data_IF_930016540869
#
_entry.id   IF_930016540869
#
_cell.length_a   1.000
_cell.length_b   1.000
_cell.length_c   1.000
_cell.angle_alpha   90.00
_cell.angle_beta   90.00
_cell.angle_gamma   90.00
#
_symmetry.space_group_name_H-M   'P 1'
#
loop_
_entity.id
_entity.type
_entity.pdbx_description
1 polymer ?
#
# COMPACT_ATOMS: atom_id res chain seq x y z
N UNK A 1 7.09 -50.60 5.45
CA UNK A 1 7.19 -50.04 4.04
C UNK A 1 5.50 -49.91 4.14
N UNK A 2 4.30 -50.22 4.30
CA UNK A 2 3.16 -50.17 4.58
C UNK A 2 3.03 -48.42 6.19
N UNK A 3 3.58 -48.26 7.05
CA UNK A 3 3.52 -47.79 7.91
C UNK A 3 4.32 -46.02 7.76
N UNK A 4 4.72 -46.06 6.87
CA UNK A 4 5.37 -44.70 6.55
C UNK A 4 4.28 -44.46 4.94
N UNK A 5 3.77 -45.32 4.07
CA UNK A 5 3.19 -44.64 3.16
C UNK A 5 1.58 -44.05 3.67
N UNK A 6 0.99 -45.04 4.98
CA UNK A 6 0.16 -44.33 6.01
C UNK A 6 0.38 -43.10 6.37
N UNK A 7 1.51 -42.82 7.04
CA UNK A 7 1.76 -41.73 7.86
C UNK A 7 2.22 -40.44 6.50
N UNK A 8 2.74 -40.81 5.33
CA UNK A 8 2.89 -39.55 4.19
C UNK A 8 1.44 -39.08 3.55
N UNK A 9 0.73 -40.03 3.32
CA UNK A 9 -0.80 -40.08 2.99
C UNK A 9 -1.39 -39.00 4.09
N UNK A 10 -1.86 -39.36 5.53
CA UNK A 10 -2.06 -38.40 6.07
C UNK A 10 -1.11 -37.30 6.57
N UNK A 11 -0.07 -36.98 6.21
CA UNK A 11 0.46 -35.63 6.24
C UNK A 11 0.08 -34.73 4.55
N UNK A 12 -0.19 -35.39 3.89
CA UNK A 12 -0.22 -35.19 2.27
C UNK A 12 -1.79 -34.42 2.42
N UNK A 13 -2.92 -35.69 3.31
CA UNK A 13 -4.29 -35.42 3.53
C UNK A 13 -4.47 -33.91 4.46
N UNK A 14 -3.69 -33.36 5.36
CA UNK A 14 -3.50 -32.69 6.36
C UNK A 14 -3.22 -31.49 5.73
N UNK A 15 -1.94 -31.68 4.62
CA UNK A 15 -1.83 -30.03 4.05
C UNK A 15 -2.56 -29.83 2.68
N UNK A 16 -3.21 -30.35 2.39
CA UNK A 16 -4.35 -30.12 0.99
C UNK A 16 -5.73 -29.82 1.79
N UNK A 17 -6.08 -30.07 3.21
CA UNK A 17 -7.29 -29.65 4.17
C UNK A 17 -6.40 -28.40 4.66
N UNK A 18 -5.73 -28.01 5.17
CA UNK A 18 -4.97 -27.02 5.44
C UNK A 18 -5.02 -25.41 4.29
N UNK A 19 -4.71 -26.00 3.44
CA UNK A 19 -4.44 -25.12 2.31
C UNK A 19 -6.03 -24.75 1.46
N UNK A 20 -6.72 -25.73 1.53
CA UNK A 20 -8.49 -25.78 1.39
C UNK A 20 -8.88 -24.44 2.05
N UNK A 21 -8.97 -24.82 3.44
CA UNK A 21 -8.98 -24.08 4.65
C UNK A 21 -8.84 -22.38 4.49
N UNK A 22 -7.30 -22.29 3.63
CA UNK A 22 -7.03 -20.88 3.56
C UNK A 22 -7.32 -20.44 2.35
N UNK A 23 -7.58 -21.04 1.60
CA UNK A 23 -8.24 -20.79 0.05
C UNK A 23 -9.76 -19.76 0.26
N UNK A 24 -10.40 -20.98 0.96
CA UNK A 24 -11.90 -20.71 1.45
C UNK A 24 -12.04 -19.29 2.44
N UNK A 25 -11.27 -19.04 3.46
CA UNK A 25 -10.97 -18.06 4.34
C UNK A 25 -10.79 -17.05 3.53
N UNK A 26 -9.46 -17.00 2.59
CA UNK A 26 -9.12 -15.72 1.87
C UNK A 26 -10.60 -15.24 0.92
N UNK A 27 -10.95 -16.19 -0.01
CA UNK A 27 -12.58 -16.10 -1.10
C UNK A 27 -13.32 -15.19 0.17
N UNK A 28 -13.32 -15.59 1.29
CA UNK A 28 -14.64 -15.03 2.23
C UNK A 28 -14.38 -13.86 2.77
N UNK A 29 -13.00 -13.23 2.69
CA UNK A 29 -12.51 -12.23 3.27
C UNK A 29 -13.21 -10.83 2.44
N UNK A 30 -12.76 -9.92 2.71
CA UNK A 30 -13.07 -8.42 1.76
C UNK A 30 -11.61 -8.19 1.71
N UNK A 31 -11.08 -8.80 0.71
CA UNK A 31 -9.61 -8.24 0.26
C UNK A 31 -9.07 -6.77 -0.11
N UNK A 32 -8.66 -5.72 0.96
CA UNK A 32 -8.47 -4.31 0.60
C UNK A 32 -6.90 -4.32 0.56
N UNK A 33 -6.54 -3.61 -0.82
CA UNK A 33 -5.30 -3.06 -0.51
C UNK A 33 -5.37 -1.54 -0.76
N UNK A 34 -4.52 -0.94 -0.10
CA UNK A 34 -4.71 0.70 0.02
C UNK A 34 -3.72 1.18 -0.48
N UNK A 35 -3.14 0.62 -1.21
CA UNK A 35 -1.86 1.73 -2.14
C UNK A 35 -1.28 0.51 -3.16
N UNK A 36 -1.55 0.89 -4.55
CA UNK A 36 -1.21 0.28 -5.76
C UNK A 36 -0.88 1.32 -7.20
N UNK A 37 0.32 1.61 -7.56
CA UNK A 37 0.52 2.89 -8.41
C UNK A 37 0.54 2.22 -9.91
N UNK A 38 -0.73 1.10 -10.08
CA UNK A 38 -0.80 0.85 -11.54
C UNK A 38 -1.40 1.58 -12.34
N UNK A 39 -2.33 2.68 -11.72
CA UNK A 39 -3.02 4.03 -12.59
C UNK A 39 -1.88 4.50 -13.05
N UNK A 40 -0.54 5.04 -12.62
CA UNK A 40 0.07 5.56 -12.33
C UNK A 40 1.11 5.08 -13.89
N UNK A 41 1.37 4.26 -13.60
CA UNK A 41 2.57 3.46 -14.16
C UNK A 41 2.01 2.46 -15.23
N UNK A 42 0.81 2.21 -15.31
CA UNK A 42 0.11 1.20 -16.76
C UNK A 42 -0.84 2.23 -17.35
N UNK A 43 -2.23 2.16 -16.45
CA UNK A 43 -3.47 2.93 -17.20
C UNK A 43 -3.50 4.37 -17.49
N UNK A 44 -2.48 5.01 -17.23
CA UNK A 44 -2.10 6.32 -17.56
C UNK A 44 -1.09 6.37 -19.39
N UNK A 45 -0.21 5.22 -18.94
CA UNK A 45 0.69 5.41 -20.26
C UNK A 45 -0.45 4.27 -21.20
N UNK A 46 -1.47 3.83 -21.39
CA UNK A 46 -2.29 3.01 -22.10
C UNK A 46 -1.97 1.90 -21.96
N UNK A 47 -1.44 1.04 -21.42
CA UNK A 47 -1.61 -0.30 -21.17
C UNK A 47 -3.07 -1.08 -20.61
N UNK A 48 -3.17 -1.63 -21.39
CA UNK A 48 -4.23 -2.90 -21.18
C UNK A 48 -4.37 -3.58 -20.21
N UNK A 49 -4.95 -2.95 -19.11
CA UNK A 49 -4.93 -4.03 -17.91
C UNK A 49 -5.33 -5.00 -17.46
N UNK A 50 -6.91 -4.68 -18.40
CA UNK A 50 -8.06 -5.86 -18.69
C UNK A 50 -7.21 -7.20 -19.12
N UNK A 51 -6.11 -7.74 -19.54
CA UNK A 51 -5.43 -8.90 -19.87
C UNK A 51 -4.26 -8.78 -19.38
N UNK A 52 -3.21 -10.14 -18.96
CA UNK A 52 -2.32 -10.43 -18.48
C UNK A 52 -1.30 -9.49 -19.03
N UNK A 53 -0.58 -8.70 -18.39
CA UNK A 53 0.89 -7.28 -18.64
C UNK A 53 1.99 -8.50 -18.03
N UNK A 54 2.88 -8.32 -19.72
CA UNK A 54 4.18 -8.85 -18.86
C UNK A 54 5.43 -8.11 -18.23
N UNK A 55 4.87 -6.91 -18.33
CA UNK A 55 5.46 -5.86 -16.63
C UNK A 55 4.71 -5.77 -15.76
N UNK A 56 5.26 -5.10 -14.53
CA UNK A 56 4.17 -4.72 -13.61
C UNK A 56 3.77 -5.78 -12.60
N UNK A 57 3.11 -5.66 -11.58
CA UNK A 57 2.37 -6.14 -10.56
C UNK A 57 1.23 -6.12 -10.71
N UNK A 58 0.25 -5.42 -11.28
CA UNK A 58 -1.23 -5.65 -11.42
C UNK A 58 -1.66 -5.65 -12.77
N UNK A 59 -2.63 -6.34 -12.73
CA UNK A 59 -3.41 -6.21 -14.20
C UNK A 59 -5.12 -7.10 -13.40
N UNK A 60 -6.18 -7.53 -14.07
CA UNK A 60 -7.65 -7.95 -14.01
C UNK A 60 -7.20 -9.61 -13.60
N UNK A 61 -6.70 -9.36 -14.80
CA UNK A 61 -6.14 -11.82 -14.27
C UNK A 61 -5.66 -11.79 -13.17
N UNK A 62 -4.29 -10.78 -12.65
CA UNK A 62 -3.88 -11.09 -11.81
C UNK A 62 -4.76 -10.67 -10.14
N UNK A 63 -5.56 -9.58 -10.16
CA UNK A 63 -6.35 -8.89 -8.94
C UNK A 63 -7.29 -10.02 -8.74
N UNK A 64 -8.10 -10.91 -9.54
CA UNK A 64 -8.88 -11.98 -9.85
C UNK A 64 -8.33 -13.31 -9.16
N UNK A 65 -6.95 -13.54 -9.62
CA UNK A 65 -6.11 -14.75 -9.27
C UNK A 65 -6.17 -14.44 -7.50
N UNK A 66 -5.14 -13.41 -7.47
CA UNK A 66 -5.02 -13.17 -6.15
C UNK A 66 -6.75 -12.89 -4.74
N UNK A 67 -7.63 -12.97 -5.29
CA UNK A 67 -8.99 -12.13 -4.74
C UNK A 67 -8.97 -10.55 -4.44
N UNK A 68 -8.39 -10.17 -4.75
CA UNK A 68 -8.47 -8.65 -4.29
C UNK A 68 -9.64 -8.35 -5.08
N UNK A 69 -10.46 -7.93 -3.78
CA UNK A 69 -11.98 -7.32 -4.16
C UNK A 69 -11.98 -5.85 -4.21
N UNK A 70 -10.65 -4.76 -3.62
CA UNK A 70 -10.84 -3.75 -3.31
C UNK A 70 -9.48 -3.03 -3.68
N UNK A 71 -9.76 -2.43 -4.83
CA UNK A 71 -7.69 -1.76 -4.73
C UNK A 71 -7.73 -0.38 -4.76
N UNK A 72 -7.05 0.38 -3.44
CA UNK A 72 -6.76 1.99 -4.01
C UNK A 72 -6.00 1.92 -4.94
N UNK A 73 -6.51 2.97 -6.23
CA UNK A 73 -5.47 3.07 -7.10
C UNK A 73 -4.77 4.75 -6.95
N UNK A 74 -4.12 4.53 -6.89
CA UNK A 74 -2.96 5.92 -6.44
C UNK A 74 -2.68 6.56 -7.97
N UNK A 75 -3.17 8.00 -7.58
CA UNK A 75 -3.29 8.77 -8.31
C UNK A 75 -1.80 9.75 -8.16
N UNK A 76 -0.77 9.63 -8.13
CA UNK A 76 0.86 9.78 -8.40
C UNK A 76 1.36 10.66 -9.13
N UNK A 77 2.21 11.28 -9.12
CA UNK A 77 3.32 12.32 -9.64
C UNK A 77 4.18 12.47 -8.53
N UNK A 78 5.22 12.59 -9.54
CA UNK A 78 6.59 13.21 -9.09
C UNK A 78 6.27 14.83 -8.43
N UNK A 79 6.77 15.09 -7.99
CA UNK A 79 7.14 16.53 -6.88
C UNK A 79 7.06 17.53 -7.88
N UNK A 80 8.16 17.34 -8.99
CA UNK A 80 8.41 18.42 -9.71
C UNK A 80 7.42 18.62 -10.91
N UNK A 81 6.74 18.06 -11.56
CA UNK A 81 5.48 17.92 -12.28
C UNK A 81 4.77 18.95 -12.48
N UNK A 82 4.55 19.29 -13.69
CA UNK A 82 4.15 20.65 -14.09
C UNK A 82 2.67 20.71 -13.63
N UNK A 83 1.72 21.10 -13.29
CA UNK A 83 0.56 21.36 -13.54
C UNK A 83 -0.07 20.14 -12.72
N UNK A 84 0.36 19.92 -11.80
CA UNK A 84 -0.08 18.49 -10.71
C UNK A 84 -1.36 18.25 -10.74
N UNK A 85 -2.49 18.99 -10.52
CA UNK A 85 -3.29 19.01 -10.19
C UNK A 85 -3.98 18.10 -11.41
N UNK A 86 -3.76 19.35 -12.88
CA UNK A 86 -4.17 18.55 -14.03
C UNK A 86 -3.99 17.54 -14.63
N UNK A 87 -2.82 17.02 -13.92
CA UNK A 87 -2.25 15.84 -14.14
C UNK A 87 -2.60 14.35 -13.47
N UNK A 88 -3.38 14.70 -11.70
CA UNK A 88 -4.41 14.29 -11.41
C UNK A 88 -5.71 13.72 -11.87
N UNK A 89 -6.43 14.74 -12.64
CA UNK A 89 -7.79 14.78 -13.41
C UNK A 89 -7.33 13.81 -14.53
N UNK A 90 -6.42 14.12 -15.11
CA UNK A 90 -5.99 13.07 -16.27
C UNK A 90 -5.67 11.70 -15.53
N UNK A 91 -5.08 11.49 -14.55
CA UNK A 91 -5.23 9.99 -13.99
C UNK A 91 -6.77 9.94 -13.71
N UNK A 92 -7.47 10.04 -12.98
CA UNK A 92 -8.56 10.02 -12.79
C UNK A 92 -10.04 9.85 -13.73
N UNK A 93 -9.64 10.70 -14.96
CA UNK A 93 -9.92 10.17 -16.30
C UNK A 93 -9.70 8.76 -16.92
N UNK A 94 -8.54 8.78 -17.12
CA UNK A 94 -8.27 7.62 -17.69
C UNK A 94 -8.91 6.26 -16.48
N UNK A 95 -8.78 6.21 -15.47
CA UNK A 95 -9.60 5.31 -14.08
C UNK A 95 -11.12 5.11 -14.73
N UNK A 96 -11.80 6.33 -15.08
CA UNK A 96 -12.96 6.06 -15.71
C UNK A 96 -13.57 5.82 -16.68
N UNK A 97 -12.24 6.13 -17.39
CA UNK A 97 -12.50 5.69 -18.75
C UNK A 97 -12.33 3.96 -18.96
N UNK A 98 -11.75 3.41 -18.15
CA UNK A 98 -11.12 1.98 -18.02
C UNK A 98 -12.17 1.31 -17.75
N UNK A 99 -13.02 1.73 -16.35
CA UNK A 99 -14.51 0.99 -15.82
C UNK A 99 -15.67 1.46 -16.72
N UNK A 100 -15.88 2.12 -17.57
CA UNK A 100 -16.63 2.82 -18.61
C UNK A 100 -17.03 1.36 -19.44
N UNK A 101 -15.46 1.48 -19.75
CA UNK A 101 -15.31 0.04 -20.66
C UNK A 101 -15.14 -1.23 -20.25
N UNK A 102 -15.52 -1.44 -19.02
CA UNK A 102 -15.57 -2.83 -18.38
C UNK A 102 -16.26 -2.59 -17.03
N UNK A 103 -17.82 -2.40 -17.58
CA UNK A 103 -18.44 -2.09 -16.53
C UNK A 103 -19.29 -3.95 -15.66
N UNK A 104 -18.92 -4.67 -16.48
CA UNK A 104 -19.07 -6.37 -16.05
C UNK A 104 -18.11 -6.52 -15.12
N UNK A 105 -16.32 -6.15 -14.62
CA UNK A 105 -15.56 -6.45 -13.93
C UNK A 105 -15.22 -5.73 -13.14
N UNK A 106 -15.14 -3.76 -13.32
CA UNK A 106 -14.66 -3.36 -12.24
C UNK A 106 -16.36 -2.23 -12.38
N UNK A 107 -15.78 -1.24 -10.82
CA UNK A 107 -16.63 -0.54 -10.73
C UNK A 107 -15.44 0.63 -10.10
N UNK A 108 -16.45 2.03 -9.38
CA UNK A 108 -15.46 3.23 -8.94
C UNK A 108 -16.35 2.78 -7.06
N UNK A 109 -16.08 2.81 -6.29
CA UNK A 109 -16.61 3.32 -4.67
C UNK A 109 -16.15 4.14 -4.51
N UNK A 110 -17.44 5.21 -3.99
CA UNK A 110 -17.87 6.82 -2.93
C UNK A 110 -18.02 6.14 -1.55
N UNK A 111 -18.04 5.26 -0.76
CA UNK A 111 -18.61 4.79 -0.15
C UNK A 111 -19.03 3.13 0.33
N UNK A 112 -18.74 3.32 1.82
CA UNK A 112 -18.42 1.33 2.45
C UNK A 112 -19.93 0.45 1.51
N UNK A 113 -20.96 1.32 1.37
CA UNK A 113 -22.34 0.75 0.65
C UNK A 113 -21.70 -0.11 -0.67
N UNK A 114 -21.30 0.95 -1.27
CA UNK A 114 -20.52 0.91 -2.59
C UNK A 114 -19.82 -0.59 -2.68
N UNK A 115 -18.81 -0.18 -1.81
CA UNK A 115 -17.68 -1.64 -1.88
C UNK A 115 -18.80 -2.81 -1.55
N UNK A 116 -19.40 -2.42 -0.85
CA UNK A 116 -20.82 -4.20 -0.43
C UNK A 116 -20.90 -4.34 -1.85
N UNK A 117 -21.54 -3.18 -2.61
CA UNK A 117 -22.68 -3.32 -3.72
C UNK A 117 -21.72 -4.35 -4.86
N UNK A 118 -20.47 -3.67 -5.16
CA UNK A 118 -19.12 -4.01 -5.57
C UNK A 118 -18.91 -5.86 -5.39
N UNK A 119 -18.72 -6.19 -4.31
CA UNK A 119 -17.96 -7.61 -4.13
C UNK A 119 -19.26 -8.11 -4.08
N UNK A 120 -19.99 -7.83 -3.71
CA UNK A 120 -21.78 -8.85 -3.91
C UNK A 120 -21.96 -8.97 -5.74
N UNK A 121 -21.10 -8.04 -6.22
CA UNK A 121 -21.64 -8.21 -7.96
C UNK A 121 -19.96 -8.84 -8.38
N UNK A 122 -19.57 -9.32 -7.77
CA UNK A 122 -18.11 -10.03 -7.83
C UNK A 122 -17.22 -9.43 -9.09
N UNK A 123 -17.29 -7.94 -8.56
CA UNK A 123 -16.63 -7.36 -9.18
C UNK A 123 -15.11 -6.18 -8.61
N UNK A 124 -14.21 -6.42 -9.14
CA UNK A 124 -13.54 -5.54 -8.58
C UNK A 124 -13.75 -4.04 -7.95
N UNK A 125 -13.42 -3.30 -7.05
CA UNK A 125 -13.80 -2.48 -6.76
C UNK A 125 -12.56 -1.53 -6.34
N UNK A 126 -12.82 -0.40 -7.13
CA UNK A 126 -12.00 0.76 -7.74
C UNK A 126 -12.23 2.12 -6.73
N UNK A 127 -11.07 2.36 -5.51
CA UNK A 127 -11.40 3.36 -4.59
C UNK A 127 -10.06 4.19 -5.42
N UNK A 128 -10.03 5.81 -5.15
CA UNK A 128 -9.17 6.43 -5.29
C UNK A 128 -8.24 6.87 -4.16
N UNK A 129 -6.97 6.72 -4.06
CA UNK A 129 -6.41 7.65 -3.14
C UNK A 129 -5.72 8.92 -4.38
N UNK A 130 -4.72 9.80 -3.41
CA UNK A 130 -3.86 10.84 -4.11
C UNK A 130 -2.58 10.69 -3.19
N UNK A 131 -1.47 10.40 -3.92
CA UNK A 131 -0.56 10.59 -3.37
C UNK A 131 0.23 11.54 -3.54
N UNK A 132 0.41 12.29 -2.31
CA UNK A 132 1.02 13.48 -2.27
C UNK A 132 -0.02 15.31 -2.89
N UNK A 133 -0.07 15.85 -1.35
CA UNK A 133 -0.63 17.05 -1.48
C UNK A 133 -0.23 17.97 -2.05
N UNK A 134 1.06 18.25 -3.03
CA UNK A 134 1.28 19.29 -4.13
C UNK A 134 0.24 19.01 -5.31
N UNK A 135 -0.36 17.90 -5.51
CA UNK A 135 -1.42 17.74 -6.27
C UNK A 135 -2.53 18.72 -6.22
N UNK A 136 -2.83 19.09 -5.31
CA UNK A 136 -4.11 20.17 -4.85
C UNK A 136 -3.62 21.62 -4.91
N UNK A 137 -2.12 22.14 -5.63
CA UNK A 137 -1.25 23.46 -5.40
C UNK A 137 -1.66 24.55 -4.74
N UNK A 138 -1.79 24.19 -3.33
CA UNK A 138 -2.16 25.02 -2.53
C UNK A 138 -3.32 25.06 -2.39
N UNK A 139 -4.50 24.87 -2.92
CA UNK A 139 -5.55 25.18 -2.89
C UNK A 139 -7.06 24.28 -2.32
N UNK A 140 -7.94 24.84 -1.45
CA UNK A 140 -9.01 23.78 -1.12
C UNK A 140 -9.96 24.28 -2.18
N UNK A 141 -10.14 24.46 -2.87
CA UNK A 141 -11.09 24.34 -4.14
C UNK A 141 -10.60 22.89 -4.84
N UNK A 142 -9.66 22.91 -5.61
CA UNK A 142 -8.99 21.40 -5.92
C UNK A 142 -8.56 20.47 -5.29
N UNK A 143 -8.76 20.31 -3.49
CA UNK A 143 -9.31 19.41 -2.58
C UNK A 143 -10.56 18.89 -2.97
N UNK A 144 -11.02 19.87 -2.73
CA UNK A 144 -12.83 19.38 -2.49
C UNK A 144 -13.07 18.69 -4.52
N UNK A 145 -12.54 19.12 -5.58
CA UNK A 145 -12.72 18.99 -6.83
C UNK A 145 -12.43 17.11 -6.68
N UNK A 146 -10.71 17.27 -6.05
CA UNK A 146 -10.98 15.24 -5.74
C UNK A 146 -11.87 14.95 -4.94
N UNK A 147 -12.22 15.35 -4.21
CA UNK A 147 -13.49 14.44 -3.31
C UNK A 147 -14.57 14.40 -4.39
N UNK A 148 -15.43 15.17 -4.81
CA UNK A 148 -16.34 15.38 -5.94
C UNK A 148 -16.13 14.22 -6.84
N UNK A 149 -14.74 14.18 -7.14
CA UNK A 149 -14.01 12.95 -8.39
C UNK A 149 -13.86 11.41 -7.92
N UNK A 150 -14.12 11.34 -6.83
CA UNK A 150 -14.11 9.94 -5.87
C UNK A 150 -13.10 9.69 -5.08
N UNK A 151 -12.04 10.72 -5.26
CA UNK A 151 -10.87 10.60 -4.06
C UNK A 151 -11.30 10.01 -2.42
N UNK A 152 -10.83 9.24 -1.78
CA UNK A 152 -10.80 8.98 -0.30
C UNK A 152 -10.04 9.27 0.57
N UNK A 153 -9.02 9.12 0.31
CA UNK A 153 -7.74 9.72 1.00
C UNK A 153 -6.61 10.40 -0.12
N UNK A 154 -6.05 11.55 0.62
CA UNK A 154 -5.03 12.65 0.24
C UNK A 154 -3.62 12.23 1.27
N UNK A 155 -2.61 11.65 0.72
CA UNK A 155 -1.58 11.47 1.54
C UNK A 155 -0.55 13.20 1.54
N UNK A 156 -0.53 13.68 2.59
CA UNK A 156 -0.31 14.94 2.32
C UNK A 156 1.29 15.48 2.19
N UNK A 157 1.97 14.43 1.83
CA UNK A 157 3.10 14.76 1.32
C UNK A 157 3.92 13.40 0.36
N UNK A 158 4.27 13.80 -0.64
CA UNK A 158 5.25 12.17 -1.08
C UNK A 158 6.65 12.36 -0.46
N UNK A 159 7.67 11.97 -0.72
CA UNK A 159 9.38 12.29 -0.57
C UNK A 159 9.36 13.78 -0.43
N UNK A 160 8.55 14.58 -1.62
CA UNK A 160 9.36 16.13 -1.33
C UNK A 160 8.07 16.95 -0.25
N UNK A 161 8.37 17.54 0.23
CA UNK A 161 7.46 18.23 1.36
C UNK A 161 6.34 19.65 0.33
N UNK A 162 6.22 19.56 0.71
CA UNK A 162 4.66 20.66 0.57
C UNK A 162 4.82 22.24 1.06
N UNK A 163 4.08 22.95 0.44
CA UNK A 163 4.48 23.78 1.18
C UNK A 163 4.18 24.45 2.54
N UNK A 164 3.01 23.57 3.02
CA UNK A 164 2.62 23.65 3.78
C UNK A 164 2.36 22.52 5.21
N UNK A 165 3.25 21.21 4.24
CA UNK A 165 3.54 19.80 5.24
C UNK A 165 5.03 19.74 5.08
N UNK A 166 5.50 19.30 5.59
CA UNK A 166 6.94 18.52 5.56
C UNK A 166 6.93 16.99 5.52
N UNK A 167 7.94 16.30 4.54
CA UNK A 167 7.83 15.05 4.42
C UNK A 167 8.86 14.72 4.78
N UNK A 168 9.11 13.07 5.81
CA UNK A 168 10.16 12.50 6.44
C UNK A 168 11.64 12.38 5.29
N UNK A 169 11.54 12.53 3.82
CA UNK A 169 12.48 12.51 3.23
C UNK A 169 13.62 13.99 3.37
N UNK A 170 12.12 14.73 3.71
CA UNK A 170 12.94 16.74 3.56
C UNK A 170 13.00 16.85 5.26
N UNK A 171 12.20 16.31 6.14
CA UNK A 171 12.70 16.18 7.59
C UNK A 171 14.01 15.29 8.08
N UNK A 172 14.55 13.87 6.97
CA UNK A 172 15.79 13.47 7.42
C UNK A 172 17.34 14.52 6.69
N UNK A 173 16.68 15.35 6.11
CA UNK A 173 17.74 16.29 5.63
C UNK A 173 17.65 17.80 6.64
N UNK A 174 16.87 18.04 7.96
CA UNK A 174 17.11 18.66 8.32
C UNK A 174 15.83 20.13 8.06
N UNK A 175 14.76 19.89 7.23
CA UNK A 175 13.78 20.09 6.66
C UNK A 175 12.91 20.25 8.08
N UNK A 176 12.64 20.30 8.79
CA UNK A 176 11.43 19.95 9.96
C UNK A 176 10.57 21.35 10.28
N UNK A 177 9.82 21.15 9.67
CA UNK A 177 8.25 22.41 9.39
C UNK A 177 7.13 22.11 10.32
N UNK A 178 6.94 20.91 9.94
CA UNK A 178 5.39 20.51 10.10
C UNK A 178 4.21 20.60 9.64
N UNK A 179 3.13 21.43 10.05
CA UNK A 179 1.82 21.88 9.24
C UNK A 179 1.85 23.25 9.34
N UNK A 180 1.98 24.32 8.07
CA UNK A 180 1.48 25.81 8.14
C UNK A 180 -0.03 25.39 8.72
N UNK A 181 -0.32 27.17 8.94
CA UNK A 181 -1.91 27.75 9.05
C UNK A 181 -3.01 26.58 7.54
N UNK A 182 -1.86 26.87 6.66
CA UNK A 182 -2.56 26.26 5.78
C UNK A 182 -2.96 25.22 5.41
N UNK A 183 -1.76 24.55 5.97
CA UNK A 183 -2.15 22.48 6.42
C UNK A 183 -2.94 22.37 7.46
N UNK A 184 -3.07 22.98 8.71
CA UNK A 184 -4.07 23.19 9.73
C UNK A 184 -5.82 23.16 8.91
N UNK A 185 -5.78 23.61 7.88
CA UNK A 185 -7.15 24.08 6.79
C UNK A 185 -7.03 22.79 6.35
N UNK A 186 -6.33 22.50 6.08
CA UNK A 186 -6.59 21.44 4.66
C UNK A 186 -7.36 20.22 5.58
N UNK A 187 -6.45 19.63 6.25
CA UNK A 187 -6.48 18.51 7.50
C UNK A 187 -8.05 18.78 8.37
N UNK A 188 -8.60 19.75 8.48
CA UNK A 188 -10.46 20.24 8.71
C UNK A 188 -10.42 20.22 7.85
N UNK A 189 -10.45 20.87 6.38
CA UNK A 189 -11.23 20.49 5.49
C UNK A 189 -11.28 18.77 4.64
N UNK A 190 -10.51 18.13 4.98
CA UNK A 190 -10.52 16.77 4.86
C UNK A 190 -11.57 15.93 5.96
N UNK A 191 -11.42 16.51 7.27
CA UNK A 191 -12.67 16.07 8.13
C UNK A 191 -13.82 15.87 7.94
N UNK A 192 -14.32 17.60 7.70
CA UNK A 192 -15.65 18.28 7.02
C UNK A 192 -16.08 17.73 5.42
N UNK A 193 -14.99 17.09 4.54
CA UNK A 193 -15.51 16.24 3.46
C UNK A 193 -15.61 15.20 3.86
N UNK A 194 -15.41 14.41 5.06
CA UNK A 194 -15.24 12.62 5.22
C UNK A 194 -14.06 12.11 4.26
N UNK A 195 -12.58 12.82 4.11
CA UNK A 195 -11.69 12.35 3.24
C UNK A 195 -10.71 11.86 4.05
N UNK A 196 -10.21 10.57 4.19
CA UNK A 196 -9.31 10.01 4.62
C UNK A 196 -8.05 10.89 4.72
N UNK A 197 -7.35 11.42 5.81
CA UNK A 197 -6.22 12.10 5.64
C UNK A 197 -5.23 10.63 5.88
N UNK A 198 -4.08 10.45 5.12
CA UNK A 198 -3.07 9.96 5.05
C UNK A 198 -1.78 9.79 5.45
N UNK A 199 -1.10 9.82 6.66
CA UNK A 199 -0.09 9.78 7.14
C UNK A 199 1.48 8.93 6.26
N UNK A 200 1.43 8.43 5.27
CA UNK A 200 2.43 7.93 4.89
C UNK A 200 3.36 8.84 4.07
N UNK A 201 4.77 8.75 3.85
CA UNK A 201 5.50 9.82 3.45
C UNK A 201 5.59 10.94 4.36
N UNK A 202 4.50 11.49 5.40
CA UNK A 202 4.91 12.50 6.24
C UNK A 202 5.96 12.74 7.20
N UNK A 203 6.62 13.69 7.20
CA UNK A 203 7.86 13.91 8.11
C UNK A 203 7.04 14.00 9.76
N UNK A 204 7.86 13.14 10.61
CA UNK A 204 7.29 13.00 12.49
C UNK A 204 6.63 14.48 12.77
N UNK A 205 6.97 15.50 12.66
CA UNK A 205 6.41 17.10 13.02
C UNK A 205 5.26 17.19 12.16
N UNK A 206 4.96 16.99 11.18
CA UNK A 206 3.87 17.04 10.11
C UNK A 206 2.70 15.52 10.97
N UNK A 207 3.30 14.40 11.18
CA UNK A 207 2.36 13.68 11.18
C UNK A 207 2.06 13.87 13.01
N UNK A 208 2.66 14.70 13.74
CA UNK A 208 2.23 14.58 15.15
C UNK A 208 0.92 15.96 15.09
N UNK A 209 1.33 16.85 14.29
CA UNK A 209 0.63 17.86 14.03
C UNK A 209 -0.78 17.76 13.57
N UNK A 210 -0.84 16.57 12.46
CA UNK A 210 -2.36 16.10 12.45
C UNK A 210 -3.11 15.62 13.52
N UNK A 211 -2.67 14.83 14.11
CA UNK A 211 -3.42 14.08 15.06
C UNK A 211 -3.58 14.97 16.46
N UNK A 212 -3.38 15.90 16.46
CA UNK A 212 -3.18 16.76 17.59
C UNK A 212 -4.69 17.66 16.72
N UNK A 213 -5.08 17.39 15.31
CA UNK A 213 -6.35 18.33 14.98
C UNK A 213 -7.27 17.55 13.93
N UNK A 214 -6.99 16.44 13.91
CA UNK A 214 -7.57 15.25 13.15
C UNK A 214 -8.88 14.67 14.41
N UNK A 215 -9.92 14.90 14.36
CA UNK A 215 -10.83 13.75 15.62
C UNK A 215 -11.15 12.98 14.67
N UNK A 216 -11.47 12.27 13.36
CA UNK A 216 -11.16 11.02 13.03
C UNK A 216 -10.04 10.32 12.41
N UNK A 217 -10.48 8.69 12.52
CA UNK A 217 -8.97 8.06 12.09
C UNK A 217 -8.79 8.10 11.00
N UNK A 218 -7.43 8.32 11.00
CA UNK A 218 -6.53 8.03 9.92
C UNK A 218 -5.91 6.78 9.57
N UNK A 219 -4.96 6.81 8.03
CA UNK A 219 -4.53 5.98 7.19
C UNK A 219 -2.88 6.36 7.32
N UNK A 220 -2.06 5.18 7.53
CA UNK A 220 -0.91 5.17 7.67
C UNK A 220 -1.13 4.09 5.69
N UNK A 221 -0.81 4.61 4.63
CA UNK A 221 -1.38 3.50 3.62
C UNK A 221 -1.03 2.75 3.02
N UNK A 222 0.92 2.96 3.60
CA UNK A 222 2.10 2.06 3.22
C UNK A 222 3.22 2.47 3.89
N UNK A 223 3.36 1.42 4.27
CA UNK A 223 4.25 1.86 5.70
C UNK A 223 4.97 0.79 6.76
N UNK A 224 6.13 0.60 7.26
CA UNK A 224 6.55 -0.58 7.71
C UNK A 224 7.13 -0.58 9.35
N UNK A 225 7.36 -1.38 9.89
CA UNK A 225 8.01 -0.89 11.03
C UNK A 225 9.91 -0.09 11.64
N UNK A 226 9.66 0.69 11.96
CA UNK A 226 10.70 1.14 12.22
C UNK A 226 12.06 0.16 13.30
N UNK A 227 11.63 -0.40 14.26
CA UNK A 227 12.39 -1.53 15.26
C UNK A 227 12.91 -2.56 14.09
N UNK A 228 12.33 -3.22 12.89
CA UNK A 228 12.36 -4.01 12.82
C UNK A 228 13.85 -3.58 11.48
N UNK A 229 13.88 -2.51 10.69
CA UNK A 229 14.34 -2.31 9.85
C UNK A 229 14.18 -0.45 9.62
N UNK A 230 15.32 0.46 10.62
CA UNK A 230 15.52 1.69 10.64
C UNK A 230 15.58 3.06 9.63
N UNK A 231 13.78 2.23 8.70
CA UNK A 231 14.11 3.15 7.31
C UNK A 231 13.28 4.14 7.46
N UNK A 232 13.32 5.81 7.78
CA UNK A 232 12.87 6.98 7.69
C UNK A 232 11.37 6.42 6.86
N UNK A 233 10.87 5.95 6.17
CA UNK A 233 9.86 5.61 5.98
C UNK A 233 8.61 4.94 7.00
N UNK A 234 9.50 3.99 7.49
CA UNK A 234 8.81 3.36 8.39
C UNK A 234 8.65 3.92 9.97
N UNK A 235 7.27 2.96 10.66
CA UNK A 235 7.17 4.14 11.79
C UNK A 235 7.58 3.57 13.50
N UNK A 236 7.79 4.18 13.91
CA UNK A 236 8.51 4.38 15.09
C UNK A 236 7.35 3.77 15.85
N UNK A 237 7.67 2.79 17.19
CA UNK A 237 6.43 2.73 18.16
C UNK A 237 5.89 3.55 18.42
N UNK A 238 6.25 4.64 18.76
CA UNK A 238 5.45 5.59 19.27
C UNK A 238 4.59 6.23 18.42
N UNK A 239 4.88 6.47 16.91
CA UNK A 239 4.09 7.14 15.87
C UNK A 239 2.74 5.45 15.61
N UNK A 240 2.97 4.21 15.91
CA UNK A 240 2.33 3.14 15.93
C UNK A 240 1.54 2.92 17.22
N UNK A 241 1.68 3.52 18.07
CA UNK A 241 1.16 3.41 19.25
C UNK A 241 0.40 4.90 18.91
N UNK A 242 0.25 5.73 18.58
CA UNK A 242 -0.46 6.97 18.10
C UNK A 242 -1.44 7.09 16.98
N UNK A 243 -1.46 5.98 16.24
CA UNK A 243 -2.06 5.30 15.26
C UNK A 243 -3.21 4.66 15.81
N UNK A 244 -3.09 3.83 16.83
CA UNK A 244 -3.64 2.62 17.42
C UNK A 244 -4.44 3.91 18.32
N UNK A 245 -3.97 5.08 18.97
CA UNK A 245 -4.77 5.94 19.70
C UNK A 245 -5.98 6.39 19.08
N UNK A 246 -5.60 6.99 17.76
CA UNK A 246 -6.27 7.81 17.03
C UNK A 246 -7.34 7.05 16.83
N UNK A 247 -7.64 5.56 16.88
CA UNK A 247 -8.27 4.57 15.89
C UNK A 247 -8.02 4.57 14.24
N UNK A 248 -7.00 5.01 13.82
CA UNK A 248 -6.55 4.65 12.83
C UNK A 248 -6.36 2.88 12.10
N UNK A 249 -5.38 3.22 10.87
CA UNK A 249 -4.76 2.32 10.24
C UNK A 249 -4.03 2.10 9.83
N UNK A 250 -2.82 0.89 9.85
CA UNK A 250 -1.14 1.15 9.14
C UNK A 250 -1.56 -0.29 8.06
N UNK A 251 -1.55 0.32 6.71
CA UNK A 251 -1.11 -0.62 5.81
C UNK A 251 0.30 -0.98 5.74
N UNK A 252 0.65 -2.74 5.63
CA UNK A 252 1.89 -2.96 6.03
C UNK A 252 2.43 -2.68 4.46
N UNK A 253 3.50 -2.76 3.92
CA UNK A 253 4.26 -2.12 2.58
C UNK A 253 5.38 -3.54 2.20
N UNK A 254 5.42 -3.46 1.18
CA UNK A 254 5.89 -4.91 0.51
C UNK A 254 7.14 -4.56 -0.21
N UNK A 255 7.42 -3.33 -0.03
CA UNK A 255 8.53 -2.44 -0.62
C UNK A 255 10.15 -3.69 0.02
N UNK A 256 10.74 -4.51 -0.49
CA UNK A 256 11.93 -5.04 -0.06
C UNK A 256 13.45 -3.70 0.30
N UNK A 257 13.16 -2.69 0.59
CA UNK A 257 13.86 -1.79 0.86
C UNK A 257 13.29 -1.47 1.69
N UNK A 258 11.97 -0.72 2.24
CA UNK A 258 11.66 -0.86 3.75
C UNK A 258 11.43 -1.86 4.73
N UNK A 259 11.36 -2.96 4.15
CA UNK A 259 11.17 -4.45 4.57
C UNK A 259 12.37 -4.85 5.74
N UNK A 260 13.10 -5.30 4.78
CA UNK A 260 14.88 -5.85 5.09
C UNK A 260 15.76 -4.96 5.45
N UNK A 261 16.69 -4.42 6.31
CA UNK A 261 17.38 -3.87 7.17
C UNK A 261 19.07 -4.10 6.20
N UNK A 262 18.96 -5.47 5.88
CA UNK A 262 20.20 -5.36 5.01
C UNK A 262 20.02 -5.32 3.64
N UNK A 263 18.93 -4.99 2.64
CA UNK A 263 18.50 -5.17 1.69
C UNK A 263 19.89 -4.20 0.82
N UNK A 264 19.85 -2.86 1.16
CA UNK A 264 20.09 -1.34 0.61
C UNK A 264 22.00 -2.03 0.41
N UNK A 265 22.15 -2.81 1.13
CA UNK A 265 23.65 -2.86 1.62
C UNK A 265 23.83 -4.24 0.57
N UNK A 266 23.27 -5.23 0.52
CA UNK A 266 23.15 -5.99 -0.57
C UNK A 266 23.14 -5.95 -1.89
N UNK A 267 22.66 -5.23 -1.91
CA UNK A 267 22.39 -4.53 -3.66
C UNK A 267 23.24 -3.19 -4.03
N UNK A 268 23.82 -2.94 -2.96
CA UNK A 268 25.02 -2.05 -3.38
C UNK A 268 26.14 -2.90 -3.58
N UNK A 269 26.38 -3.88 -2.76
CA UNK A 269 27.89 -4.62 -3.15
C UNK A 269 27.38 -6.12 -4.44
N UNK A 270 26.62 -6.21 -4.32
CA UNK A 270 26.05 -7.12 -5.72
C UNK A 270 26.32 -6.22 -7.02
N UNK A 271 25.41 -4.88 -6.68
CA UNK A 271 25.39 -3.65 -8.16
C UNK A 271 27.65 -3.86 -8.46
N UNK A 272 28.11 -3.61 -7.24
CA UNK A 272 29.41 -3.10 -7.26
C UNK A 272 30.47 -4.36 -7.82
N UNK A 273 29.85 -5.51 -7.25
CA UNK A 273 30.24 -7.28 -8.01
C UNK A 273 29.84 -7.40 -9.39
N UNK A 274 28.67 -6.68 -10.14
CA UNK A 274 28.40 -7.38 -11.23
C UNK A 274 28.12 -6.25 -12.64
N UNK A 275 28.05 -4.88 -12.03
CA UNK A 275 28.73 -3.87 -12.97
C UNK A 275 29.59 -3.04 -13.01
N UNK A 276 30.60 -3.03 -13.53
CA UNK A 276 31.53 -2.19 -13.90
C UNK A 276 31.33 -0.84 -14.54
N UNK A 277 30.83 0.01 -13.54
CA UNK A 277 30.36 1.35 -13.56
C UNK A 277 31.60 2.11 -13.52
N UNK A 278 31.97 3.27 -14.64
CA UNK A 278 32.79 3.93 -14.52
C UNK A 278 32.15 5.14 -14.10
N UNK A 279 30.42 5.31 -14.33
CA UNK A 279 29.60 6.57 -14.03
C UNK A 279 30.20 6.67 -12.80
N UNK A 280 30.48 7.60 -11.99
CA UNK A 280 30.82 8.62 -10.95
C UNK A 280 29.87 9.35 -10.15
N UNK A 281 28.26 8.88 -11.02
CA UNK A 281 27.29 9.87 -10.62
C UNK A 281 26.52 8.77 -9.34
N UNK A 282 25.98 9.59 -8.00
CA UNK A 282 25.14 8.18 -7.50
C UNK A 282 24.08 7.95 -8.03
N UNK A 283 24.07 6.75 -7.67
CA UNK A 283 22.21 5.60 -8.58
C UNK A 283 21.92 5.46 -7.24
N UNK A 284 20.47 5.71 -7.90
CA UNK A 284 19.11 5.00 -6.13
C UNK A 284 19.67 3.77 -6.32
N UNK A 285 19.02 3.24 -5.38
CA UNK A 285 18.76 1.71 -5.17
C UNK A 285 18.51 0.93 -5.76
N UNK A 286 17.08 1.30 -6.56
CA UNK A 286 16.47 1.06 -7.41
C UNK A 286 17.04 0.97 -8.54
N UNK A 287 17.42 1.87 -9.38
CA UNK A 287 18.16 1.92 -10.44
C UNK A 287 19.22 0.73 -10.58
N UNK A 288 20.14 0.71 -8.86
CA UNK A 288 20.92 -0.52 -8.96
C UNK A 288 20.23 -2.01 -8.95
N UNK A 289 19.64 -2.47 -8.29
CA UNK A 289 18.66 -3.22 -8.39
C UNK A 289 18.26 -3.43 -9.49
N UNK A 290 17.42 -2.35 -10.36
CA UNK A 290 17.02 -3.14 -11.82
C UNK A 290 18.16 -3.22 -13.22
N UNK A 291 19.41 -2.72 -12.57
CA UNK A 291 20.69 -3.46 -13.23
C UNK A 291 21.13 -4.65 -13.03
N UNK A 292 20.46 -5.31 -12.38
CA UNK A 292 21.20 -6.45 -11.74
C UNK A 292 20.97 -7.62 -12.36
N UNK A 293 21.57 -9.08 -12.95
CA UNK A 293 20.83 -9.87 -13.37
C UNK A 293 19.71 -10.59 -12.39
N UNK A 294 18.65 -11.44 -13.65
CA UNK A 294 17.30 -11.07 -12.98
C UNK A 294 17.65 -12.62 -11.25
N UNK A 295 18.64 -13.54 -11.90
CA UNK A 295 19.17 -14.59 -10.67
C UNK A 295 19.80 -13.57 -9.30
N UNK A 296 20.81 -12.75 -9.40
CA UNK A 296 20.91 -12.21 -8.86
C UNK A 296 19.65 -11.38 -7.65
N UNK A 297 18.82 -10.79 -8.80
CA UNK A 297 17.48 -10.06 -8.08
C UNK A 297 17.03 -10.64 -7.26
N UNK A 298 16.33 -12.18 -7.85
CA UNK A 298 15.39 -13.01 -6.77
C UNK A 298 16.41 -13.34 -5.86
N UNK A 299 17.62 -13.90 -5.81
CA UNK A 299 18.66 -14.03 -4.45
C UNK A 299 18.01 -12.84 -3.49
N UNK A 300 17.80 -11.47 -3.88
CA UNK A 300 17.69 -10.35 -3.39
C UNK A 300 16.01 -10.58 -2.52
N UNK A 301 15.39 -11.32 -2.70
CA UNK A 301 13.83 -10.87 -2.41
C UNK A 301 13.66 -11.51 -0.92
N UNK A 302 13.43 -10.39 0.20
CA UNK A 302 13.34 -11.14 1.23
C UNK A 302 12.08 -11.59 0.86
N UNK A 303 12.18 -13.26 2.51
CA UNK A 303 11.40 -13.94 2.36
C UNK A 303 9.72 -13.40 2.52
N UNK A 304 8.63 -14.47 2.74
CA UNK A 304 7.46 -13.61 3.16
C UNK A 304 7.41 -13.63 4.37
N UNK A 305 7.92 -14.90 5.22
CA UNK A 305 8.51 -14.91 7.33
C UNK A 305 8.31 -13.47 7.06
N UNK A 306 9.06 -11.86 6.48
CA UNK A 306 9.81 -11.22 6.95
C UNK A 306 8.28 -10.08 6.95
N UNK A 307 7.55 -9.97 5.80
CA UNK A 307 6.24 -9.09 5.66
C UNK A 307 5.01 -9.41 6.99
N UNK A 308 5.41 -11.04 7.38
CA UNK A 308 4.47 -11.93 9.21
C UNK A 308 5.55 -11.16 10.23
N UNK A 309 6.22 -10.88 10.00
CA UNK A 309 6.81 -10.45 11.00
C UNK A 309 6.87 -8.63 11.49
N UNK A 310 6.44 -7.81 10.56
CA UNK A 310 5.98 -6.65 10.41
C UNK A 310 4.31 -6.73 10.87
N UNK A 311 3.75 -7.39 10.25
CA UNK A 311 2.17 -8.00 10.79
C UNK A 311 2.44 -8.27 12.30
N UNK A 312 3.13 -8.79 12.53
CA UNK A 312 3.31 -9.25 13.65
C UNK A 312 3.75 -8.34 14.93
N UNK A 313 4.42 -7.31 14.32
CA UNK A 313 5.03 -6.04 15.24
C UNK A 313 3.95 -4.89 15.46
N UNK A 314 3.43 -5.09 14.62
CA UNK A 314 2.06 -3.99 14.19
C UNK A 314 1.58 -4.53 15.36
N UNK A 315 0.75 -5.66 15.49
CA UNK A 315 -0.39 -6.52 16.10
C UNK A 315 0.54 -6.14 17.59
N UNK A 316 1.56 -6.82 17.45
CA UNK A 316 1.86 -6.55 19.43
C UNK A 316 1.93 -5.16 20.12
N UNK A 317 2.14 -3.75 19.26
CA UNK A 317 2.37 -2.47 19.93
C UNK A 317 1.14 -1.67 19.36
N UNK A 318 0.59 -1.99 18.03
CA UNK A 318 -0.87 -1.46 17.89
C UNK A 318 -2.02 -2.02 18.57
N UNK A 319 -2.08 -3.53 18.90
CA UNK A 319 -3.66 -4.28 18.60
C UNK A 319 -3.97 -4.22 17.29
N UNK A 320 -4.72 -6.11 16.79
CA UNK A 320 -5.45 -6.81 15.46
C UNK A 320 -5.94 -5.47 15.22
N UNK A 321 -6.56 -4.68 15.21
CA UNK A 321 -8.07 -3.08 14.92
C UNK A 321 -7.04 -2.43 14.03
N UNK A 322 -5.68 -2.17 14.11
CA UNK A 322 -4.93 -1.16 13.48
C UNK A 322 -3.77 -1.61 12.19
N UNK A 323 -4.06 -2.99 11.65
CA UNK A 323 -2.83 -3.48 11.01
C UNK A 323 -4.35 -4.03 9.66
N UNK A 324 -3.41 -3.19 8.32
CA UNK A 324 -3.93 -3.73 7.47
C UNK A 324 -2.90 -3.85 5.79
N UNK A 325 -3.08 -4.40 4.87
CA UNK A 325 -2.35 -4.29 3.69
C UNK A 325 -2.34 -3.25 2.96
N UNK A 326 -0.93 -2.45 2.25
CA UNK A 326 -0.66 -1.21 1.49
C UNK A 326 0.25 -1.47 0.50
N UNK A 327 0.22 -2.72 -0.15
CA UNK A 327 1.16 -3.17 -0.43
C UNK A 327 2.27 -2.43 -1.74
N UNK A 328 1.93 -1.25 -2.06
CA UNK A 328 2.96 -0.58 -2.99
C UNK A 328 3.09 -0.98 -3.80
N UNK A 329 2.45 -2.05 -4.67
CA UNK A 329 2.55 -2.66 -5.75
C UNK A 329 2.62 -1.92 -7.26
N UNK A 330 3.57 -2.04 -8.12
CA UNK A 330 3.51 -0.90 -9.45
C UNK A 330 4.07 0.43 -9.19
N UNK A 331 4.55 0.44 -7.42
CA UNK A 331 5.05 1.73 -7.08
C UNK A 331 6.58 1.61 -6.49
N UNK A 332 6.81 -0.12 -6.87
CA UNK A 332 8.61 -0.54 -6.34
C UNK A 332 9.09 -1.18 -7.24
N UNK A 333 10.12 -1.59 -6.93
CA UNK A 333 11.16 -2.63 -7.49
C UNK A 333 10.96 -4.02 -7.48
N UNK A 334 11.22 -4.07 -6.02
CA UNK A 334 11.59 -5.55 -4.89
C UNK A 334 10.68 -5.53 -4.47
N UNK A 335 10.33 -6.78 -4.59
CA UNK A 335 8.81 -7.55 -3.99
C UNK A 335 9.37 -8.94 -2.83
N UNK A 336 8.61 -9.43 -1.67
CA UNK A 336 9.32 -10.34 -1.55
C UNK A 336 9.19 -11.26 -2.38
N UNK A 337 9.46 -12.98 -1.70
CA UNK A 337 9.88 -13.90 -2.08
C UNK A 337 8.11 -14.52 -1.79
N UNK A 338 7.33 -14.83 -2.81
CA UNK A 338 5.96 -15.50 -2.38
C UNK A 338 5.04 -14.38 -2.59
N UNK A 339 5.44 -13.35 -2.89
CA UNK A 339 4.55 -11.91 -3.05
C UNK A 339 4.90 -11.03 -3.95
N UNK A 340 5.26 -11.45 -5.64
CA UNK A 340 5.62 -10.88 -6.42
C UNK A 340 4.60 -10.45 -7.72
N UNK A 341 3.87 -10.56 -6.71
CA UNK A 341 2.43 -9.15 -7.72
C UNK A 341 1.02 -9.58 -7.31
N UNK A 342 0.07 -9.30 -7.11
CA UNK A 342 -1.04 -9.07 -6.67
C UNK A 342 -1.74 -10.06 -6.80
N UNK A 343 -1.39 -11.00 -7.71
CA UNK A 343 -1.95 -12.60 -7.69
C UNK A 343 -1.74 -13.58 -6.41
N UNK A 344 -0.77 -13.42 -5.55
CA UNK A 344 -0.11 -14.01 -4.69
C UNK A 344 -0.72 -13.54 -3.62
N UNK A 345 -1.36 -13.16 -3.05
CA UNK A 345 -1.93 -12.59 -1.63
C UNK A 345 -2.64 -13.57 -0.96
N UNK A 346 -3.37 -14.76 -1.69
CA UNK A 346 -3.44 -15.87 -1.16
C UNK A 346 -2.27 -16.44 0.00
N UNK A 347 -0.81 -16.75 -0.63
CA UNK A 347 0.05 -16.99 0.62
C UNK A 347 0.10 -16.20 1.81
N UNK A 348 -0.03 -15.05 1.89
CA UNK A 348 -0.13 -14.47 2.54
C UNK A 348 -0.82 -14.66 4.02
N UNK A 349 -2.40 -15.12 3.35
CA UNK A 349 -3.48 -15.68 4.19
C UNK A 349 -2.68 -17.34 4.67
N UNK A 350 -2.40 -17.89 4.13
CA UNK A 350 -2.02 -19.16 4.16
C UNK A 350 -0.62 -18.74 5.19
N UNK A 351 0.60 -18.17 5.31
CA UNK A 351 1.47 -17.19 6.37
C UNK A 351 1.06 -17.24 7.13
N UNK A 352 -0.51 -16.02 7.42
CA UNK A 352 -1.06 -15.52 8.59
C UNK A 352 -1.51 -16.82 9.25
N UNK A 353 -2.07 -17.55 8.71
CA UNK A 353 -3.14 -18.99 9.43
C UNK A 353 -1.90 -19.73 10.38
N UNK A 354 -0.59 -20.05 9.45
CA UNK A 354 0.46 -21.23 9.81
C UNK A 354 0.87 -20.16 10.98
N UNK A 355 0.58 -19.11 11.84
CA UNK A 355 1.43 -17.79 12.32
C UNK A 355 0.25 -18.02 13.47
N UNK A 356 -0.44 -19.12 13.40
CA UNK A 356 -1.88 -19.23 14.28
C UNK A 356 -2.90 -17.84 14.48
N UNK A 357 -2.97 -17.23 13.68
CA UNK A 357 -3.98 -15.86 13.57
C UNK A 357 -5.34 -16.34 13.48
N UNK A 358 -6.77 -15.83 14.03
CA UNK A 358 -7.46 -16.84 13.99
C UNK A 358 -8.16 -15.85 12.54
N UNK A 359 -9.23 -16.55 11.93
CA UNK A 359 -10.29 -16.23 10.72
C UNK A 359 -10.51 -15.06 10.98
N UNK A 360 -11.19 -14.10 11.92
CA UNK A 360 -11.45 -12.96 12.48
C UNK A 360 -10.66 -11.98 12.15
N UNK A 361 -8.92 -12.20 12.85
CA UNK A 361 -8.01 -11.60 12.87
C UNK A 361 -7.81 -11.59 11.52
N UNK A 362 -7.49 -12.66 10.39
CA UNK A 362 -7.13 -12.38 9.18
C UNK A 362 -7.82 -11.31 8.29
N UNK A 363 -9.20 -11.61 8.60
CA UNK A 363 -10.41 -10.80 8.31
C UNK A 363 -9.93 -8.98 8.02
N UNK A 364 -10.12 -8.97 9.94
CA UNK A 364 -9.37 -7.62 9.87
C UNK A 364 -8.51 -7.01 9.54
N UNK A 365 -7.57 -7.97 9.15
CA UNK A 365 -5.99 -7.66 8.64
C UNK A 365 -6.16 -7.28 7.17
N UNK A 366 -7.15 -8.16 6.25
CA UNK A 366 -7.39 -7.67 4.51
C UNK A 366 -8.07 -6.55 4.39
N UNK A 367 -9.55 -6.06 5.05
CA UNK A 367 -10.26 -5.41 4.72
C UNK A 367 -10.74 -4.86 6.20
N UNK A 368 -11.72 -5.94 7.73
CA UNK A 368 -12.67 -5.10 8.25
C UNK A 368 -11.82 -4.29 8.92
N UNK A 369 -10.54 -3.61 9.53
CA UNK A 369 -10.00 -2.50 9.68
C UNK A 369 -10.00 -1.41 8.69
N UNK A 370 -10.15 -1.43 7.54
CA UNK A 370 -10.33 -0.23 6.42
C UNK A 370 -11.35 0.16 6.25
N UNK A 371 -12.60 -0.85 6.31
CA UNK A 371 -13.91 -0.61 6.24
C UNK A 371 -13.96 0.23 7.61
N UNK A 372 -14.07 0.06 8.56
CA UNK A 372 -13.96 0.58 9.81
C UNK A 372 -13.85 2.26 9.82
N UNK A 373 -12.22 2.61 9.06
CA UNK A 373 -11.79 4.17 9.23
C UNK A 373 -12.96 4.50 7.82
N UNK A 374 -13.29 4.22 7.14
CA UNK A 374 -13.75 4.72 6.07
C UNK A 374 -14.99 4.80 6.52
N UNK A 375 -16.11 3.78 7.82
CA UNK A 375 -17.20 4.38 7.94
C UNK A 375 -17.11 5.45 8.70
N UNK A 376 -15.90 5.60 9.41
CA UNK A 376 -15.77 7.26 10.42
C UNK A 376 -15.89 8.02 10.18
N UNK A 377 -15.67 7.99 8.24
CA UNK A 377 -15.70 9.38 7.74
C UNK A 377 -16.90 9.89 7.11
N UNK A 378 -17.39 8.78 6.98
CA UNK A 378 -19.04 8.75 6.20
C UNK A 378 -20.29 9.60 7.64
#
# INVERSE_FOLDING_TARGET
>A
MKFFLFFFYLLLAASLSARQQADDLHKNAIVIDLHNDVLSESIITGKDITKRLTKGHTDFPRLKKGGVDVQFFSVWCDGKKLKPFQYANRQIDALNELIERNTDQIILAKSVGDIYKGVQQGKIVAMLGVEGGHMIENQLSNLDSLYRRGVRYLTLTWNNSTAWASSAADERKGKRRGLTDFGRQVVRRMNELGMVIDLSHVGEQTFYDVLKITDKPVFVSHSDVYSINPHYRNLTDQQIKAIAKNGGVIGVNFYAYFLDPTFRRNVSLLYAKHISSTDSLPVSIDKKYRLLPVQVRQQLAPPLSLVVDHINYLVQVAGIDHVGIGADFDGMDATPAGLADVGEYPHLTEALIACGYTDEMIKKIWGGNVLRVLRAQE
#
